data_IF_260992167777
#
_entry.id   IF_260992167777
#
_cell.length_a   1.000
_cell.length_b   1.000
_cell.length_c   1.000
_cell.angle_alpha   90.00
_cell.angle_beta   90.00
_cell.angle_gamma   90.00
#
_symmetry.space_group_name_H-M   'P 1'
#
loop_
_entity.id
_entity.type
_entity.pdbx_description
1 polymer ?
#
# COMPACT_ATOMS: atom_id res chain seq x y z
N UNK A 1 2.71 20.60 -11.99
CA UNK A 1 3.00 19.87 -10.39
C UNK A 1 3.38 18.73 -10.84
N UNK A 2 4.48 18.72 -10.69
CA UNK A 2 5.32 16.91 -10.44
C UNK A 2 4.96 16.57 -9.24
N UNK A 3 4.25 14.96 -9.11
CA UNK A 3 3.67 14.64 -7.88
C UNK A 3 2.34 14.90 -7.04
N UNK A 4 1.33 14.75 -8.13
CA UNK A 4 0.11 15.06 -7.95
C UNK A 4 -0.31 13.37 -8.72
N UNK A 5 -1.02 12.60 -8.56
CA UNK A 5 -1.71 11.60 -9.44
C UNK A 5 -3.12 12.51 -10.25
N UNK A 6 -2.87 12.88 -11.02
CA UNK A 6 -4.05 13.49 -11.60
C UNK A 6 -4.81 12.67 -12.22
N UNK A 7 -4.38 11.29 -12.27
CA UNK A 7 -5.76 10.12 -12.34
C UNK A 7 -5.30 8.84 -11.78
N UNK A 8 -6.63 8.31 -11.20
CA UNK A 8 -6.80 7.01 -9.97
C UNK A 8 -5.33 5.93 -10.39
N UNK A 9 -4.68 5.95 -9.58
CA UNK A 9 -3.46 4.53 -9.66
C UNK A 9 -4.17 3.30 -10.41
N UNK A 10 -3.32 2.48 -10.95
CA UNK A 10 -3.48 1.26 -11.96
C UNK A 10 -2.39 0.38 -11.11
N UNK A 11 -2.77 -0.88 -11.17
CA UNK A 11 -1.89 -1.31 -10.14
C UNK A 11 -2.31 -3.06 -10.13
N UNK A 12 -1.26 -3.33 -9.46
CA UNK A 12 -1.69 -5.12 -8.54
C UNK A 12 -1.35 -5.06 -7.38
N UNK A 13 -1.90 -5.54 -6.42
CA UNK A 13 -1.46 -6.18 -5.28
C UNK A 13 -1.84 -7.46 -4.61
N UNK A 14 -0.77 -7.46 -4.15
CA UNK A 14 -0.20 -8.90 -3.87
C UNK A 14 -1.45 -9.85 -2.66
N UNK A 15 -2.42 -9.41 -2.04
CA UNK A 15 -3.11 -9.76 -0.67
C UNK A 15 -4.03 -11.16 -1.10
N UNK A 16 -4.70 -10.60 -2.21
CA UNK A 16 -5.87 -11.04 -2.73
C UNK A 16 -5.65 -12.55 -3.43
N UNK A 17 -4.76 -12.27 -3.83
CA UNK A 17 -3.88 -13.48 -4.50
C UNK A 17 -3.30 -14.54 -3.66
N UNK A 18 -1.98 -13.99 -2.91
CA UNK A 18 -1.08 -14.72 -1.99
C UNK A 18 -1.29 -14.88 -0.71
N UNK A 19 -1.93 -13.71 -0.30
CA UNK A 19 -2.16 -13.82 1.09
C UNK A 19 -0.85 -13.64 1.62
N UNK A 20 -0.47 -14.39 2.85
CA UNK A 20 0.68 -14.66 4.01
C UNK A 20 1.57 -15.54 3.15
N UNK A 21 1.50 -15.76 1.74
CA UNK A 21 2.14 -16.67 1.30
C UNK A 21 3.08 -16.10 0.28
N UNK A 22 2.80 -14.56 0.06
CA UNK A 22 4.20 -13.91 -0.79
C UNK A 22 5.27 -14.08 -0.40
N UNK A 23 6.39 -13.88 -1.30
CA UNK A 23 7.34 -13.96 -1.07
C UNK A 23 8.08 -13.00 -2.19
N UNK A 24 9.28 -12.45 -2.03
CA UNK A 24 10.06 -11.82 -2.95
C UNK A 24 10.32 -12.71 -4.31
N UNK A 25 10.40 -13.77 -4.67
CA UNK A 25 10.55 -14.68 -5.80
C UNK A 25 9.10 -14.60 -6.24
N UNK A 26 7.88 -14.59 -5.79
CA UNK A 26 6.77 -14.23 -6.73
C UNK A 26 6.59 -12.93 -6.47
N UNK A 27 6.56 -11.76 -5.68
CA UNK A 27 6.69 -10.61 -6.55
C UNK A 27 7.67 -10.23 -7.52
N UNK A 28 9.02 -10.84 -7.44
CA UNK A 28 9.63 -10.97 -8.92
C UNK A 28 8.82 -11.35 -10.14
N UNK A 29 8.31 -12.38 -10.03
CA UNK A 29 7.33 -13.12 -11.04
C UNK A 29 6.14 -12.12 -11.38
N UNK A 30 5.39 -11.33 -10.95
CA UNK A 30 4.35 -10.65 -10.94
C UNK A 30 4.78 -9.55 -11.88
N UNK A 31 5.90 -8.60 -10.85
CA UNK A 31 6.52 -7.68 -11.56
C UNK A 31 7.09 -8.09 -13.41
N UNK A 32 7.66 -9.02 -13.56
CA UNK A 32 7.74 -9.18 -14.58
C UNK A 32 6.70 -10.10 -15.62
N UNK A 33 5.48 -10.34 -14.84
CA UNK A 33 3.95 -10.65 -16.31
C UNK A 33 3.92 -9.17 -16.23
N UNK A 34 3.74 -8.16 -15.69
CA UNK A 34 3.42 -6.73 -16.09
C UNK A 34 3.36 -6.14 -17.27
N UNK A 35 4.67 -6.65 -17.37
CA UNK A 35 5.34 -6.24 -18.90
C UNK A 35 5.47 -7.40 -20.11
N UNK A 36 4.55 -8.74 -20.09
CA UNK A 36 4.39 -9.41 -20.84
C UNK A 36 3.15 -9.40 -21.20
N UNK A 37 2.62 -9.42 -22.80
CA UNK A 37 1.57 -9.59 -22.96
C UNK A 37 0.87 -11.10 -22.36
N UNK A 38 -0.50 -10.75 -22.29
CA UNK A 38 -1.41 -12.19 -22.07
C UNK A 38 -1.33 -13.43 -22.30
N UNK A 39 -1.07 -14.18 -21.83
CA UNK A 39 -1.13 -16.01 -22.62
C UNK A 39 -2.53 -15.61 -23.23
N UNK A 40 -2.10 -16.58 -24.60
CA UNK A 40 -3.15 -16.81 -25.32
C UNK A 40 -3.56 -15.54 -26.34
N UNK A 41 -2.83 -14.43 -26.13
CA UNK A 41 -2.83 -13.42 -27.32
C UNK A 41 -4.00 -12.14 -26.77
N UNK A 42 -4.66 -12.37 -25.82
CA UNK A 42 -5.88 -11.49 -25.21
C UNK A 42 -5.36 -10.45 -25.30
N UNK A 43 -6.05 -9.09 -25.46
CA UNK A 43 -5.95 -7.76 -25.30
C UNK A 43 -5.37 -6.83 -26.22
N UNK A 44 -4.85 -7.75 -27.62
CA UNK A 44 -4.37 -6.94 -28.37
C UNK A 44 -2.82 -6.99 -28.37
N UNK A 45 -2.40 -8.00 -27.65
CA UNK A 45 -1.06 -8.16 -27.39
C UNK A 45 -0.56 -6.79 -26.44
N UNK A 46 -1.36 -6.15 -25.63
CA UNK A 46 -0.81 -5.18 -24.73
C UNK A 46 -0.31 -5.89 -23.50
N UNK A 47 0.46 -5.43 -22.80
CA UNK A 47 1.06 -5.41 -21.57
C UNK A 47 -0.07 -5.00 -20.56
N UNK A 48 0.12 -5.32 -19.35
CA UNK A 48 -0.47 -4.54 -18.02
C UNK A 48 0.11 -3.22 -18.23
N UNK A 49 1.39 -2.92 -18.42
CA UNK A 49 1.95 -1.72 -18.44
C UNK A 49 1.02 -0.53 -19.67
N UNK A 50 1.47 -1.64 -20.58
CA UNK A 50 0.47 -0.49 -21.81
C UNK A 50 -0.28 -0.38 -21.82
N UNK A 51 -1.42 -0.43 -20.32
CA UNK A 51 -2.80 -0.28 -20.31
C UNK A 51 -2.68 0.81 -19.22
N UNK A 52 -1.43 1.16 -18.85
CA UNK A 52 -1.40 2.20 -17.48
C UNK A 52 -1.11 1.35 -16.16
N UNK A 53 -1.18 0.08 -16.03
CA UNK A 53 -1.20 -0.39 -14.50
C UNK A 53 0.29 -0.52 -14.22
N UNK A 54 1.13 0.37 -13.62
CA UNK A 54 2.13 0.34 -13.56
C UNK A 54 2.62 0.41 -12.13
N UNK A 55 1.98 0.81 -11.26
CA UNK A 55 2.24 0.07 -9.46
C UNK A 55 2.09 -1.33 -9.22
N UNK A 56 3.23 -1.66 -8.64
CA UNK A 56 3.38 -3.37 -7.95
C UNK A 56 3.49 -3.05 -6.80
N UNK A 57 2.06 -3.32 -5.74
CA UNK A 57 2.26 -3.33 -4.43
C UNK A 57 2.26 -4.88 -3.54
N UNK A 58 3.40 -4.90 -2.94
CA UNK A 58 3.91 -5.78 -1.49
C UNK A 58 2.61 -5.40 -0.88
N UNK A 59 1.84 -6.60 -0.26
CA UNK A 59 1.21 -5.94 0.71
C UNK A 59 1.51 -7.07 2.09
N UNK A 60 0.92 -6.81 3.56
CA UNK A 60 1.34 -7.48 4.79
C UNK A 60 2.14 -9.21 4.21
N UNK A 61 2.56 -9.62 5.24
CA UNK A 61 3.43 -10.97 5.82
C UNK A 61 5.09 -10.80 5.04
N UNK A 62 5.78 -9.69 4.90
CA UNK A 62 7.19 -9.31 4.57
C UNK A 62 7.89 -9.38 6.16
N UNK A 63 7.25 -8.96 7.10
CA UNK A 63 8.19 -8.77 8.14
C UNK A 63 7.82 -9.66 9.17
N UNK A 64 8.95 -9.86 10.42
CA UNK A 64 8.84 -10.64 11.54
C UNK A 64 8.02 -10.61 12.65
N UNK A 65 6.84 -10.98 13.00
CA UNK A 65 5.87 -10.17 14.16
C UNK A 65 6.79 -10.51 15.73
N UNK A 66 6.34 -9.39 16.73
CA UNK A 66 7.24 -9.98 18.13
C UNK A 66 8.80 -9.58 17.83
N UNK A 67 9.27 -9.12 16.64
CA UNK A 67 10.64 -8.91 16.75
C UNK A 67 11.71 -7.51 16.94
N UNK A 68 10.74 -6.90 17.34
CA UNK A 68 10.41 -5.34 17.09
C UNK A 68 10.45 -5.00 18.66
N UNK A 69 10.50 -3.73 18.96
CA UNK A 69 10.41 -3.14 20.37
C UNK A 69 8.98 -3.44 21.25
N UNK A 70 8.61 -3.81 22.04
CA UNK A 70 7.49 -4.07 22.80
C UNK A 70 6.97 -5.13 22.03
N UNK A 71 7.22 -5.78 21.63
CA UNK A 71 6.94 -6.99 20.71
C UNK A 71 6.11 -6.81 19.83
N UNK A 72 6.51 -5.24 19.32
CA UNK A 72 6.29 -5.16 17.46
C UNK A 72 6.37 -5.62 16.68
N UNK A 73 6.73 -5.39 15.35
CA UNK A 73 7.61 -5.33 14.66
C UNK A 73 9.05 -4.36 14.33
N UNK A 74 9.22 -3.36 14.81
CA UNK A 74 9.90 -2.18 14.48
C UNK A 74 10.83 -2.39 15.60
N UNK A 75 12.48 -2.50 14.32
CA UNK A 75 13.38 -2.59 16.01
C UNK A 75 14.18 -1.03 15.37
N UNK A 76 15.12 -1.02 16.82
CA UNK A 76 15.85 0.68 16.46
C UNK A 76 16.88 0.13 15.21
N UNK A 77 16.96 1.40 14.76
CA UNK A 77 18.50 1.13 13.32
C UNK A 77 18.73 2.65 13.70
N UNK A 78 19.69 3.00 14.65
CA UNK A 78 20.10 4.51 15.32
C UNK A 78 18.70 5.11 15.65
N UNK A 79 18.33 5.90 14.95
CA UNK A 79 17.60 7.62 15.91
C UNK A 79 16.18 6.67 15.73
N UNK A 80 15.39 5.87 14.31
CA UNK A 80 14.69 5.00 13.94
C UNK A 80 14.19 3.72 14.32
N UNK A 81 12.65 3.71 14.15
CA UNK A 81 12.03 2.34 14.26
C UNK A 81 11.75 1.68 13.25
N UNK A 82 12.27 0.90 12.23
CA UNK A 82 12.57 0.55 10.88
C UNK A 82 11.58 -0.96 11.14
N UNK A 83 10.61 -1.33 10.11
CA UNK A 83 10.40 -2.89 9.90
C UNK A 83 11.47 -3.99 9.97
N UNK A 84 10.85 -4.91 10.64
CA UNK A 84 12.45 -5.86 10.87
C UNK A 84 11.77 -7.24 9.40
N UNK A 85 12.21 -7.13 8.69
CA UNK A 85 12.17 -7.70 7.04
C UNK A 85 12.32 -9.29 7.38
N UNK A 86 11.30 -9.94 7.21
CA UNK A 86 11.40 -11.39 7.18
C UNK A 86 12.23 -12.19 6.22
N UNK A 87 13.81 -12.37 6.39
CA UNK A 87 14.40 -12.45 5.03
C UNK A 87 14.61 -13.60 4.39
N UNK A 88 14.06 -14.62 4.81
CA UNK A 88 13.75 -16.03 4.33
C UNK A 88 13.21 -15.83 2.84
N UNK A 89 11.99 -14.85 3.18
CA UNK A 89 10.90 -14.37 2.12
C UNK A 89 11.44 -13.35 1.22
N UNK A 90 11.92 -12.48 2.07
CA UNK A 90 12.29 -11.42 1.25
C UNK A 90 13.72 -10.96 1.72
N UNK A 91 14.79 -11.89 0.98
CA UNK A 91 16.06 -11.62 1.28
C UNK A 91 16.55 -10.41 0.70
N UNK A 92 16.15 -9.23 -0.43
CA UNK A 92 16.75 -8.21 -0.79
C UNK A 92 15.73 -7.71 -1.51
N UNK A 93 14.79 -6.74 -0.57
CA UNK A 93 13.61 -6.17 -1.00
C UNK A 93 14.32 -4.51 -2.29
N UNK A 94 15.88 -4.30 -2.07
CA UNK A 94 15.64 -3.31 -2.68
C UNK A 94 16.28 -3.97 -4.01
N UNK A 95 16.58 -4.94 -4.26
CA UNK A 95 17.11 -5.64 -5.36
C UNK A 95 15.54 -5.85 -6.32
N UNK A 96 14.76 -6.24 -5.60
CA UNK A 96 13.04 -6.19 -6.46
C UNK A 96 12.81 -5.16 -6.37
N UNK A 97 12.71 -4.00 -5.87
CA UNK A 97 11.79 -2.62 -6.14
C UNK A 97 12.95 -2.00 -7.57
N UNK A 98 14.18 -2.29 -7.33
CA UNK A 98 14.99 -1.82 -8.90
C UNK A 98 14.96 -2.66 -9.72
N UNK A 99 14.73 -4.14 -9.46
CA UNK A 99 13.82 -4.84 -11.02
C UNK A 99 12.62 -4.26 -11.11
N UNK A 100 11.75 -3.71 -10.47
CA UNK A 100 10.18 -2.59 -11.11
C UNK A 100 10.98 -1.57 -11.62
N UNK A 101 11.32 -0.76 -11.22
CA UNK A 101 12.15 0.04 -11.58
C UNK A 101 12.82 0.24 -12.74
N UNK A 102 13.44 -0.75 -13.34
CA UNK A 102 14.10 -1.06 -14.33
C UNK A 102 13.19 -1.65 -15.81
N UNK A 103 12.47 -2.05 -14.88
CA UNK A 103 11.00 -2.39 -16.30
C UNK A 103 9.94 -1.15 -16.11
N UNK A 104 10.54 -0.20 -16.05
CA UNK A 104 9.53 1.15 -16.14
C UNK A 104 7.99 0.64 -14.73
N UNK A 105 8.07 0.27 -13.74
CA UNK A 105 7.55 -0.28 -13.23
C UNK A 105 7.34 0.76 -11.69
N UNK A 106 6.66 1.32 -10.77
CA UNK A 106 6.85 1.44 -9.47
C UNK A 106 6.47 -0.05 -8.74
N UNK A 107 7.06 0.64 -7.57
CA UNK A 107 7.01 -0.70 -6.52
C UNK A 107 5.88 0.22 -5.13
N UNK A 108 4.89 -0.70 -4.48
CA UNK A 108 4.13 -0.20 -3.28
C UNK A 108 4.58 -0.96 -2.30
N UNK A 109 4.34 -0.58 -1.15
CA UNK A 109 4.53 -1.03 0.23
C UNK A 109 3.18 -1.28 0.93
N UNK A 110 3.62 -1.68 2.07
CA UNK A 110 2.41 -1.82 3.52
C UNK A 110 3.03 -1.36 4.90
N UNK A 111 2.37 -0.71 5.10
CA UNK A 111 2.10 -0.37 6.90
C UNK A 111 0.81 -0.54 7.61
N UNK A 112 1.63 -0.14 9.09
CA UNK A 112 0.35 -0.10 9.88
C UNK A 112 0.05 -1.79 9.97
N UNK A 113 0.84 -2.45 10.21
CA UNK A 113 0.40 -4.19 9.48
C UNK A 113 -0.68 -4.94 10.44
N UNK A 114 -1.87 -5.61 9.70
CA UNK A 114 -2.87 -6.57 10.37
C UNK A 114 -2.23 -7.67 11.11
N UNK A 115 -1.51 -8.50 10.44
CA UNK A 115 -0.79 -10.07 10.63
C UNK A 115 -0.12 -9.50 12.28
N UNK A 116 0.73 -8.75 12.04
CA UNK A 116 1.62 -9.08 13.26
C UNK A 116 0.70 -7.44 14.35
N UNK A 117 -0.54 -7.53 14.09
CA UNK A 117 -1.19 -6.69 14.59
C UNK A 117 -0.70 -5.72 15.52
N UNK A 118 -0.27 -4.54 15.08
CA UNK A 118 0.93 -3.17 15.65
C UNK A 118 0.32 -2.95 16.49
N UNK A 119 -0.50 -3.45 17.77
CA UNK A 119 -1.16 -3.08 18.39
C UNK A 119 -0.58 -3.45 20.31
N UNK A 120 -0.94 -2.54 21.10
CA UNK A 120 -0.22 -2.75 22.45
C UNK A 120 -0.71 -4.11 23.31
N UNK A 121 0.02 -5.37 23.17
CA UNK A 121 -0.50 -5.88 23.90
C UNK A 121 -0.48 -6.22 25.69
N UNK A 122 -0.12 -4.86 25.99
CA UNK A 122 -0.23 -4.79 27.48
C UNK A 122 -0.22 -3.50 28.21
N UNK A 123 -0.64 -2.24 27.36
CA UNK A 123 -0.46 -0.75 27.80
C UNK A 123 0.91 -0.32 28.03
N UNK A 124 1.56 -0.86 27.35
CA UNK A 124 2.80 -0.55 27.06
C UNK A 124 2.43 1.43 26.03
N UNK A 125 3.03 2.29 26.51
CA UNK A 125 2.90 3.73 25.95
C UNK A 125 4.30 3.84 25.48
N UNK A 126 4.10 4.17 24.12
CA UNK A 126 5.63 5.22 23.57
C UNK A 126 5.05 6.13 23.83
N UNK A 127 6.19 6.90 23.86
CA UNK A 127 6.62 8.32 24.77
C UNK A 127 6.72 9.18 23.00
N UNK A 128 6.57 10.38 23.16
CA UNK A 128 6.63 10.61 21.76
C UNK A 128 8.01 10.57 21.09
N UNK A 129 9.10 10.65 21.39
CA UNK A 129 9.83 10.14 20.64
C UNK A 129 10.15 8.90 19.78
N UNK A 130 9.40 7.86 20.89
CA UNK A 130 9.17 6.01 19.81
C UNK A 130 8.41 6.81 19.01
N UNK A 131 6.99 7.73 18.92
CA UNK A 131 6.45 7.67 18.05
C UNK A 131 6.83 8.06 17.21
N UNK A 132 8.03 9.36 17.21
CA UNK A 132 7.91 10.28 16.36
C UNK A 132 9.32 9.18 15.54
N UNK A 133 10.27 8.19 15.99
CA UNK A 133 11.20 7.34 15.53
C UNK A 133 10.62 6.14 14.61
N UNK A 134 9.15 5.71 14.87
CA UNK A 134 8.27 4.71 14.21
C UNK A 134 7.92 5.83 12.85
N UNK A 135 7.08 6.80 12.81
CA UNK A 135 6.87 7.59 11.36
C UNK A 135 7.72 7.41 10.74
N UNK A 136 9.11 7.67 11.05
CA UNK A 136 10.66 8.06 10.72
C UNK A 136 11.22 6.66 9.71
N UNK A 137 10.99 5.82 10.90
CA UNK A 137 11.56 4.84 10.67
C UNK A 137 10.44 4.10 9.11
N UNK A 138 9.39 3.90 9.98
CA UNK A 138 8.34 3.38 8.45
C UNK A 138 8.61 4.74 6.55
N UNK A 139 9.00 5.84 6.85
CA UNK A 139 9.16 6.62 5.64
C UNK A 139 11.15 6.06 5.37
N UNK A 140 11.56 5.79 6.66
CA UNK A 140 13.30 5.60 5.76
C UNK A 140 13.03 4.13 4.89
N UNK A 141 12.27 3.19 5.07
CA UNK A 141 12.22 1.82 4.76
C UNK A 141 11.49 1.90 3.95
N UNK A 142 10.64 3.17 3.06
CA UNK A 142 10.28 3.42 1.84
C UNK A 142 11.66 3.84 1.02
N UNK A 143 12.26 5.06 1.45
CA UNK A 143 13.83 5.71 0.88
C UNK A 143 14.68 4.17 0.81
N UNK A 144 14.86 3.93 1.72
CA UNK A 144 16.02 2.26 1.85
C UNK A 144 15.70 1.31 0.90
N UNK A 145 14.73 0.45 0.71
CA UNK A 145 14.42 -0.25 -0.28
C UNK A 145 13.69 -0.07 -1.62
N UNK A 146 13.25 1.85 -1.52
CA UNK A 146 12.86 1.93 -3.30
C UNK A 146 11.44 2.27 -3.24
N UNK A 147 10.58 1.56 -2.38
CA UNK A 147 9.23 1.72 -2.74
C UNK A 147 9.06 3.18 -3.44
N UNK A 148 8.20 3.22 -3.78
CA UNK A 148 7.40 4.72 -4.44
C UNK A 148 5.98 4.82 -4.17
N UNK A 149 5.21 4.07 -3.50
CA UNK A 149 3.91 4.09 -2.24
C UNK A 149 3.42 3.15 -1.69
N UNK A 150 2.64 3.38 -0.50
CA UNK A 150 2.72 3.16 0.44
C UNK A 150 1.01 2.57 0.68
N UNK A 151 0.66 1.25 1.68
CA UNK A 151 -0.67 1.44 1.84
C UNK A 151 -0.46 1.73 3.44
N UNK A 152 -1.49 2.31 3.92
CA UNK A 152 -1.30 2.78 5.14
C UNK A 152 -2.57 2.00 6.14
N UNK A 153 -2.73 0.84 6.57
CA UNK A 153 -3.74 -0.04 7.20
C UNK A 153 -4.36 0.74 8.10
N UNK A 154 -5.35 0.38 9.20
CA UNK A 154 -6.00 0.84 10.16
C UNK A 154 -5.96 -0.33 11.38
N UNK A 155 -4.99 -1.31 11.19
CA UNK A 155 -4.81 -2.19 12.04
C UNK A 155 -4.11 -1.68 13.57
N UNK A 156 -3.04 -1.39 13.34
CA UNK A 156 -2.17 -0.79 13.68
C UNK A 156 -1.91 0.56 14.59
N UNK A 157 -1.69 0.89 15.39
CA UNK A 157 -1.92 2.25 16.07
C UNK A 157 -1.00 3.07 15.65
N UNK A 158 -0.31 3.35 14.70
CA UNK A 158 0.50 4.40 13.84
C UNK A 158 -0.64 4.76 12.50
N UNK A 159 -2.12 5.86 12.88
CA UNK A 159 -2.77 6.00 12.21
C UNK A 159 -3.15 7.75 11.52
N UNK A 160 -2.43 8.21 12.00
CA UNK A 160 -2.14 9.47 11.48
C UNK A 160 -1.31 9.78 10.26
N UNK A 161 -2.27 9.87 9.41
CA UNK A 161 -1.98 10.05 7.64
C UNK A 161 -1.24 11.45 7.26
N UNK A 162 -1.72 12.28 8.32
CA UNK A 162 -1.19 14.06 8.11
C UNK A 162 0.09 13.96 8.29
N UNK A 163 0.45 13.39 9.35
CA UNK A 163 2.11 12.60 9.97
C UNK A 163 2.77 12.43 9.05
N UNK A 164 2.31 11.35 8.50
CA UNK A 164 2.85 9.86 7.38
C UNK A 164 3.26 11.50 6.14
N UNK A 165 2.18 12.12 5.67
CA UNK A 165 2.65 12.71 4.58
C UNK A 165 3.60 13.58 4.82
N UNK A 166 3.55 14.67 6.14
CA UNK A 166 4.81 15.59 6.48
C UNK A 166 5.62 14.83 6.51
N UNK A 167 6.23 13.64 6.98
CA UNK A 167 7.02 12.89 7.24
C UNK A 167 7.78 12.81 5.58
N UNK A 168 7.10 12.13 4.92
CA UNK A 168 7.46 11.95 3.59
C UNK A 168 7.75 12.96 2.92
N UNK A 169 7.29 13.79 2.97
CA UNK A 169 7.26 15.23 2.35
C UNK A 169 8.94 16.29 2.89
N UNK A 170 8.64 16.24 4.17
CA UNK A 170 10.08 16.48 4.63
C UNK A 170 11.45 15.89 3.94
N UNK A 171 11.28 14.14 2.85
CA UNK A 171 12.48 13.67 2.27
C UNK A 171 12.40 14.00 1.40
N UNK A 172 11.50 15.06 0.87
CA UNK A 172 11.88 15.35 -0.84
C UNK A 172 11.68 14.71 -1.55
N UNK A 173 11.11 13.21 -1.61
CA UNK A 173 10.69 12.32 -2.42
C UNK A 173 9.17 12.55 -2.27
N UNK A 174 8.68 12.60 -3.46
CA UNK A 174 7.17 11.84 -3.44
C UNK A 174 6.41 10.67 -3.37
N UNK A 175 5.87 10.32 -2.61
CA UNK A 175 5.42 9.25 -2.76
C UNK A 175 3.50 8.73 -2.87
N UNK A 176 2.88 7.87 -3.05
CA UNK A 176 1.54 7.81 -3.44
C UNK A 176 1.13 6.97 -2.12
N UNK A 177 0.60 7.98 -1.63
CA UNK A 177 -0.15 7.08 -0.09
C UNK A 177 -1.93 6.72 -0.64
N UNK A 178 -1.67 5.40 -0.22
CA UNK A 178 -3.10 4.71 -0.05
C UNK A 178 -3.19 4.98 1.25
N UNK A 179 -4.75 5.29 1.77
CA UNK A 179 -5.57 5.38 2.89
C UNK A 179 -6.84 4.06 2.72
N UNK A 180 -5.93 3.13 3.55
CA UNK A 180 -6.67 1.81 4.28
C UNK A 180 -7.62 1.96 4.94
N UNK A 181 -8.54 2.86 5.53
CA UNK A 181 -9.52 3.07 6.62
C UNK A 181 -10.58 2.67 7.06
N UNK A 182 -11.07 1.96 5.99
CA UNK A 182 -11.93 1.25 5.32
C UNK A 182 -13.31 2.02 5.34
N UNK A 183 -13.06 3.54 5.23
CA UNK A 183 -14.30 4.52 5.35
C UNK A 183 -14.63 5.35 6.28
N UNK A 184 -13.97 4.96 7.65
CA UNK A 184 -14.11 5.37 8.80
C UNK A 184 -13.26 7.06 8.81
N UNK A 185 -11.74 6.72 8.25
CA UNK A 185 -11.36 8.14 7.80
C UNK A 185 -11.35 8.66 6.44
N UNK A 186 -11.70 9.74 5.96
CA UNK A 186 -12.59 10.05 4.34
C UNK A 186 -12.07 11.65 4.77
N UNK A 187 -11.40 12.12 3.22
CA UNK A 187 -11.37 13.30 2.79
C UNK A 187 -12.40 14.39 3.50
N UNK A 188 -12.05 15.72 3.42
CA UNK A 188 -12.78 16.73 3.17
C UNK A 188 -12.35 17.49 1.80
N UNK A 189 -12.60 19.05 1.59
CA UNK A 189 -12.73 19.41 0.84
C UNK A 189 -11.13 20.24 0.86
N UNK A 190 -10.78 20.67 2.22
CA UNK A 190 -9.49 21.17 2.13
C UNK A 190 -8.68 20.49 2.66
N UNK A 191 -8.81 18.70 2.69
CA UNK A 191 -8.26 17.87 4.10
C UNK A 191 -8.25 16.64 2.98
N UNK A 192 -7.00 16.26 2.27
CA UNK A 192 -6.49 15.00 1.77
C UNK A 192 -4.96 14.83 2.20
N UNK A 193 -4.17 14.20 3.11
CA UNK A 193 -2.85 13.78 2.60
C UNK A 193 -2.64 12.81 2.17
N UNK A 194 -3.42 11.98 1.72
CA UNK A 194 -3.79 10.80 1.20
C UNK A 194 -3.61 11.03 -0.71
N UNK A 195 -3.50 9.84 -1.06
CA UNK A 195 -3.53 10.46 -3.25
C UNK A 195 -5.05 9.27 -3.26
N UNK A 196 -5.35 8.40 -2.98
CA UNK A 196 -6.44 7.88 -2.57
C UNK A 196 -7.33 7.10 -1.51
N UNK A 197 -8.29 6.64 -1.23
CA UNK A 197 -8.79 6.27 0.09
C UNK A 197 -9.86 5.09 0.14
N UNK A 198 -9.82 4.77 0.76
CA UNK A 198 -11.07 3.13 1.12
C UNK A 198 -12.11 3.89 1.47
N UNK A 199 -13.22 3.54 0.92
CA UNK A 199 -14.41 3.98 0.96
C UNK A 199 -15.70 2.73 1.98
N UNK A 200 -14.84 1.37 1.89
CA UNK A 200 -15.74 0.89 2.58
C UNK A 200 -14.73 -0.60 3.16
N UNK A 201 -15.09 -1.92 3.80
CA UNK A 201 -14.24 -2.82 4.34
C UNK A 201 -14.06 -3.70 2.81
N UNK A 202 -13.19 -4.74 3.56
CA UNK A 202 -12.30 -5.08 2.91
C UNK A 202 -13.47 -6.57 1.77
N UNK A 203 -13.16 -6.39 0.43
CA UNK A 203 -13.66 -6.82 -0.94
C UNK A 203 -13.25 -8.24 -0.54
N UNK A 204 -14.16 -9.57 -1.19
CA UNK A 204 -13.82 -10.54 -2.06
C UNK A 204 -14.59 -11.09 -2.76
N UNK A 205 -14.54 -11.96 -3.62
CA UNK A 205 -15.07 -12.18 -4.90
C UNK A 205 -16.50 -12.86 -4.57
N UNK A 206 -17.11 -11.96 -4.03
CA UNK A 206 -18.39 -12.79 -3.95
C UNK A 206 -19.29 -11.38 -4.29
N UNK A 207 -20.56 -11.72 -5.15
CA UNK A 207 -20.94 -10.44 -6.01
C UNK A 207 -21.50 -9.25 -4.94
N UNK A 208 -22.53 -10.04 -4.20
CA UNK A 208 -22.62 -8.98 -2.86
C UNK A 208 -21.84 -7.72 -2.53
N UNK A 209 -21.02 -8.34 -2.00
CA UNK A 209 -19.35 -7.59 -1.78
C UNK A 209 -18.94 -6.85 -2.46
N UNK A 210 -18.72 -7.24 -3.37
CA UNK A 210 -18.30 -6.22 -4.79
C UNK A 210 -19.35 -5.22 -5.17
N UNK A 211 -20.94 -5.52 -4.95
CA UNK A 211 -21.74 -4.48 -5.50
C UNK A 211 -21.53 -3.46 -4.03
N UNK A 212 -21.79 -4.29 -2.83
CA UNK A 212 -21.69 -3.23 -1.23
C UNK A 212 -20.66 -2.72 -1.62
N UNK A 213 -19.30 -2.51 -1.49
CA UNK A 213 -18.42 -2.50 -1.72
C UNK A 213 -18.78 -0.71 -3.00
N UNK A 214 -18.54 -1.17 -4.14
CA UNK A 214 -18.99 -0.06 -5.10
C UNK A 214 -20.38 1.00 -4.75
N UNK A 215 -21.09 0.48 -4.19
CA UNK A 215 -22.06 1.76 -4.00
C UNK A 215 -21.51 2.63 -2.85
N UNK A 216 -20.56 2.62 -1.84
CA UNK A 216 -19.96 3.05 -0.86
C UNK A 216 -19.07 4.48 -1.82
N UNK A 217 -18.90 4.56 -2.77
CA UNK A 217 -18.37 5.47 -4.04
C UNK A 217 -19.38 6.45 -4.19
N UNK A 218 -20.66 6.56 -4.47
CA UNK A 218 -21.67 7.42 -4.51
C UNK A 218 -21.49 8.32 -3.79
N UNK A 219 -21.22 8.31 -2.45
CA UNK A 219 -21.75 9.53 -1.37
C UNK A 219 -19.77 10.62 -2.20
N UNK A 220 -19.19 10.41 -2.71
CA UNK A 220 -17.85 10.89 -3.08
C UNK A 220 -17.42 11.26 -4.10
N UNK A 221 -18.56 10.36 -5.72
CA UNK A 221 -18.29 10.70 -6.75
C UNK A 221 -19.27 11.44 -7.41
N UNK A 222 -20.45 11.84 -6.60
CA UNK A 222 -21.35 11.98 -7.30
C UNK A 222 -21.79 13.45 -6.41
N UNK A 223 -22.53 14.74 -6.63
CA UNK A 223 -23.09 16.10 -6.89
C UNK A 223 -22.52 16.90 -7.55
N UNK A 224 -22.24 18.59 -6.93
CA UNK A 224 -22.14 19.69 -7.45
C UNK A 224 -20.35 19.35 -7.26
N UNK A 225 -19.95 18.71 -5.60
CA UNK A 225 -18.52 18.73 -5.53
C UNK A 225 -18.16 17.76 -5.08
N UNK A 226 -17.53 16.65 -5.53
CA UNK A 226 -17.12 15.85 -5.15
C UNK A 226 -16.19 15.64 -4.56
N UNK A 227 -15.85 14.77 -3.56
CA UNK A 227 -14.64 14.63 -2.80
C UNK A 227 -13.52 13.48 -3.47
N UNK A 228 -13.83 12.92 -4.44
CA UNK A 228 -13.21 12.03 -5.22
C UNK A 228 -12.89 13.11 -6.33
N UNK A 229 -11.23 13.48 -6.69
CA UNK A 229 -11.18 14.17 -7.41
C UNK A 229 -9.54 14.13 -7.87
N UNK A 230 -8.57 14.81 -8.69
CA UNK A 230 -7.43 15.19 -9.35
C UNK A 230 -6.36 14.84 -7.85
N UNK A 231 -5.93 13.91 -7.43
CA UNK A 231 -4.86 13.98 -6.26
C UNK A 231 -5.44 13.07 -4.84
N UNK A 232 -6.82 12.86 -5.16
CA UNK A 232 -7.54 12.53 -4.16
C UNK A 232 -8.79 11.28 -5.23
N UNK A 233 -8.39 10.10 -4.70
CA UNK A 233 -9.08 8.90 -5.16
C UNK A 233 -9.95 8.27 -4.69
N UNK A 234 -11.18 8.34 -3.94
CA UNK A 234 -12.31 7.06 -3.69
C UNK A 234 -12.11 5.81 -4.21
N UNK A 235 -12.09 4.70 -3.82
CA UNK A 235 -11.72 3.39 -4.42
C UNK A 235 -12.36 2.51 -3.75
N UNK A 236 -13.32 1.11 -4.60
CA UNK A 236 -14.02 0.09 -3.45
C UNK A 236 -13.17 -1.08 -3.13
N UNK A 237 -12.01 -0.57 -3.02
CA UNK A 237 -11.11 -1.61 -2.95
C UNK A 237 -10.36 -2.07 -3.89
N UNK A 238 -9.37 -3.55 -3.96
CA UNK A 238 -9.06 -4.30 -5.28
C UNK A 238 -9.89 -5.16 -5.75
N UNK A 239 -9.71 -4.90 -6.95
CA UNK A 239 -10.17 -5.79 -8.44
C UNK A 239 -10.07 -7.40 -7.99
N UNK A 240 -11.56 -8.18 -7.81
CA UNK A 240 -11.76 -9.19 -7.79
C UNK A 240 -12.03 -9.94 -8.90
N UNK A 241 -11.66 -9.13 -10.39
CA UNK A 241 -11.40 -9.94 -12.02
C UNK A 241 -9.97 -11.08 -11.69
N UNK A 242 -10.12 -11.90 -10.60
CA UNK A 242 -9.51 -12.95 -10.78
C UNK A 242 -10.20 -14.66 -11.78
N UNK A 243 -9.10 -14.77 -12.81
CA UNK A 243 -9.69 -15.85 -13.49
C UNK A 243 -9.34 -17.19 -12.27
N UNK A 244 -10.48 -18.11 -12.11
CA UNK A 244 -10.37 -18.88 -11.46
C UNK A 244 -9.31 -19.47 -12.36
N UNK A 245 -8.48 -20.65 -11.04
CA UNK A 245 -7.93 -21.74 -12.00
C UNK A 245 -8.60 -22.71 -12.18
N UNK A 246 -8.47 -23.38 -13.66
CA UNK A 246 -9.68 -24.23 -14.47
C UNK A 246 -9.46 -25.73 -13.27
#
# INVERSE_FOLDING_TARGET
VEGVDCAPPMGWRSWNTYGDHITQGLMETVIDAMVQPPPGGGGGGKTLKDLGYIDVGLDDAYQVCGAGVNGSFHAWQGRDLVAVINGTKFPDLKAMTARAHALGLRAGFYQNNCICRESNPAGVYYSDAEVAAHYHGDVQDLMTFGFDSVKIDNCGMFKDLERYQRVMNATGRYFNIENCHWGETVPTHDWCPFSFYRTSGDINNQWDRMFANLQTLYKFTTGQDPLSRPGCWAYADMLEVIVPEP
#
